data_IF_624805636709
#
_entry.id   IF_624805636709
#
_cell.length_a   1.000
_cell.length_b   1.000
_cell.length_c   1.000
_cell.angle_alpha   90.00
_cell.angle_beta   90.00
_cell.angle_gamma   90.00
#
_symmetry.space_group_name_H-M   'P 1'
#
loop_
_entity.id
_entity.type
_entity.pdbx_description
1 polymer ?
#
# COMPACT_ATOMS: atom_id res chain seq x y z
N UNK A 1 13.23 -6.77 -8.17
CA UNK A 1 11.90 -6.43 -7.98
C UNK A 1 11.09 -6.71 -8.49
N UNK A 2 9.55 -7.35 -8.56
CA UNK A 2 8.99 -8.11 -9.26
C UNK A 2 7.75 -6.84 -9.51
N UNK A 3 7.65 -7.25 -10.75
CA UNK A 3 7.08 -6.69 -11.59
C UNK A 3 5.76 -6.68 -12.86
N UNK A 4 4.77 -6.56 -12.91
CA UNK A 4 3.55 -6.88 -14.13
C UNK A 4 4.35 -7.54 -15.12
N UNK A 5 4.35 -8.66 -15.95
CA UNK A 5 4.98 -9.10 -16.88
C UNK A 5 4.15 -8.60 -18.38
N UNK A 6 2.90 -8.83 -18.24
CA UNK A 6 1.96 -8.61 -18.79
C UNK A 6 1.03 -8.39 -18.63
N UNK A 7 0.30 -6.76 -19.33
CA UNK A 7 -0.68 -6.03 -19.62
C UNK A 7 -2.05 -6.39 -19.43
N UNK A 8 -1.78 -7.73 -20.42
CA UNK A 8 -2.88 -8.91 -20.59
C UNK A 8 -3.51 -9.45 -19.97
N UNK A 9 -2.47 -10.32 -18.85
CA UNK A 9 -2.84 -10.98 -17.84
C UNK A 9 -3.51 -10.25 -16.40
N UNK A 10 -2.92 -8.83 -16.58
CA UNK A 10 -3.93 -7.63 -15.59
C UNK A 10 -4.87 -7.35 -15.62
N UNK A 11 -5.27 -7.08 -16.81
CA UNK A 11 -6.64 -6.65 -17.88
C UNK A 11 -7.27 -8.10 -17.54
N UNK A 12 -7.24 -9.14 -17.40
CA UNK A 12 -8.17 -10.18 -17.27
C UNK A 12 -8.02 -10.36 -15.73
N UNK A 13 -7.24 -9.90 -14.81
CA UNK A 13 -7.36 -10.32 -13.79
C UNK A 13 -8.25 -9.49 -13.21
N UNK A 14 -8.15 -8.02 -13.45
CA UNK A 14 -9.33 -7.01 -13.23
C UNK A 14 -10.86 -7.08 -14.01
N UNK A 15 -11.03 -8.00 -14.48
CA UNK A 15 -12.00 -8.84 -15.59
C UNK A 15 -12.55 -7.82 -16.52
N UNK A 16 -11.44 -6.93 -17.15
CA UNK A 16 -11.44 -6.46 -18.58
C UNK A 16 -11.08 -7.45 -19.46
N UNK A 17 -11.82 -8.76 -19.63
CA UNK A 17 -11.59 -9.81 -19.90
C UNK A 17 -11.70 -9.43 -21.80
N UNK A 18 -11.01 -9.98 -23.14
CA UNK A 18 -11.33 -10.08 -24.42
C UNK A 18 -11.45 -8.18 -24.73
N UNK A 19 -10.97 -7.46 -23.70
CA UNK A 19 -11.15 -5.47 -24.58
C UNK A 19 -9.81 -5.77 -24.94
N UNK A 20 -9.49 -5.42 -26.28
CA UNK A 20 -8.31 -4.48 -27.10
C UNK A 20 -7.64 -3.52 -26.10
N UNK A 21 -6.69 -3.75 -26.42
CA UNK A 21 -5.49 -2.65 -26.01
C UNK A 21 -6.09 -1.04 -26.03
N UNK A 22 -6.36 -0.85 -27.46
CA UNK A 22 -7.09 0.55 -27.97
C UNK A 22 -8.74 0.87 -26.92
N UNK A 23 -8.95 -0.18 -25.92
CA UNK A 23 -10.10 -0.14 -25.18
C UNK A 23 -9.72 1.25 -23.90
N UNK A 24 -7.92 1.03 -23.32
CA UNK A 24 -7.31 1.43 -22.53
C UNK A 24 -6.95 3.06 -22.84
N UNK A 25 -5.89 2.77 -23.82
CA UNK A 25 -5.42 3.77 -24.59
C UNK A 25 -5.80 4.03 -25.77
N UNK A 26 -5.66 4.76 -26.59
CA UNK A 26 -5.30 5.27 -27.91
C UNK A 26 -3.98 5.49 -28.99
N UNK A 27 -3.07 5.98 -28.05
CA UNK A 27 -1.72 5.92 -28.41
C UNK A 27 -1.06 4.59 -28.43
N UNK A 28 -0.12 4.51 -29.66
CA UNK A 28 0.14 3.55 -29.71
C UNK A 28 1.82 3.08 -28.31
N UNK A 29 1.75 2.45 -27.94
CA UNK A 29 2.69 2.57 -26.72
C UNK A 29 3.67 1.20 -26.50
N UNK A 30 4.98 1.69 -26.77
CA UNK A 30 6.17 1.06 -27.17
C UNK A 30 6.31 -0.12 -25.74
N UNK A 31 5.90 0.10 -24.92
CA UNK A 31 6.52 -0.61 -23.41
C UNK A 31 5.75 -1.81 -23.15
N UNK A 32 5.42 -2.96 -22.49
CA UNK A 32 4.52 -3.52 -21.21
C UNK A 32 4.25 -2.63 -20.15
N UNK A 33 5.03 -1.44 -19.29
CA UNK A 33 4.93 -1.24 -18.44
C UNK A 33 4.05 -0.11 -18.52
N UNK A 34 4.13 0.78 -20.12
CA UNK A 34 3.56 1.97 -20.46
C UNK A 34 1.96 1.47 -20.49
N UNK A 35 1.63 0.05 -21.15
CA UNK A 35 0.62 -0.75 -21.03
C UNK A 35 -0.31 -0.97 -19.87
N UNK A 36 0.51 -1.98 -19.53
CA UNK A 36 0.29 -1.67 -17.66
C UNK A 36 -0.51 -0.65 -16.98
N UNK A 37 0.37 0.56 -17.04
CA UNK A 37 -0.34 1.85 -16.99
C UNK A 37 -1.35 2.19 -17.03
N UNK A 38 -1.52 2.01 -18.51
CA UNK A 38 -3.03 2.38 -18.96
C UNK A 38 -4.19 1.68 -18.68
N UNK A 39 -4.10 0.32 -17.94
CA UNK A 39 -4.96 -0.49 -17.92
C UNK A 39 -5.20 0.15 -16.38
N UNK A 40 -4.39 0.46 -15.43
CA UNK A 40 -4.22 0.73 -13.85
C UNK A 40 -5.33 2.07 -13.94
N UNK A 41 -4.82 3.27 -15.24
CA UNK A 41 -5.47 4.24 -15.31
C UNK A 41 -6.85 4.24 -15.44
N UNK A 42 -7.17 3.44 -16.19
CA UNK A 42 -8.39 2.83 -16.93
C UNK A 42 -9.27 2.45 -15.35
N UNK A 43 -8.71 1.51 -14.71
CA UNK A 43 -9.11 1.15 -13.11
C UNK A 43 -9.65 2.16 -12.61
N UNK A 44 -9.01 3.01 -12.59
CA UNK A 44 -8.44 4.10 -11.29
C UNK A 44 -9.65 5.05 -11.62
N UNK A 45 -10.12 5.42 -13.41
CA UNK A 45 -11.16 6.49 -13.71
C UNK A 45 -12.58 5.43 -13.64
N UNK A 46 -12.94 4.06 -13.57
CA UNK A 46 -13.51 3.52 -13.59
C UNK A 46 -14.35 3.44 -12.02
N UNK A 47 -13.25 3.29 -11.08
CA UNK A 47 -13.66 3.27 -9.75
C UNK A 47 -13.84 4.91 -8.77
N UNK A 48 -13.43 5.83 -9.68
CA UNK A 48 -13.83 7.07 -9.89
C UNK A 48 -15.41 7.38 -9.63
N UNK A 49 -15.79 7.08 -11.17
CA UNK A 49 -17.37 7.25 -11.44
C UNK A 49 -18.36 7.38 -10.74
N UNK A 50 -19.04 8.20 -10.28
CA UNK A 50 -20.11 8.23 -9.22
C UNK A 50 -21.44 7.51 -10.37
N UNK A 51 -21.29 7.25 -11.00
CA UNK A 51 -22.45 6.21 -11.80
C UNK A 51 -22.75 5.14 -11.04
N UNK A 52 -21.72 4.13 -11.25
CA UNK A 52 -21.89 2.52 -10.77
C UNK A 52 -22.39 2.67 -9.35
N UNK A 53 -23.63 2.20 -9.31
CA UNK A 53 -24.09 1.29 -8.07
C UNK A 53 -23.29 0.57 -7.50
N UNK A 54 -22.66 -0.04 -7.80
CA UNK A 54 -21.54 -0.74 -7.20
C UNK A 54 -20.70 0.02 -7.14
N UNK A 55 -20.02 0.30 -5.67
CA UNK A 55 -18.60 1.24 -5.54
C UNK A 55 -17.51 0.18 -5.67
N UNK A 56 -16.65 0.05 -6.41
CA UNK A 56 -15.74 -0.87 -6.87
C UNK A 56 -14.36 0.21 -6.14
N UNK A 57 -13.67 -0.39 -5.32
CA UNK A 57 -12.84 0.13 -4.11
C UNK A 57 -11.76 0.34 -5.44
N UNK A 58 -10.81 1.13 -5.60
CA UNK A 58 -9.38 0.92 -6.38
C UNK A 58 -8.70 0.08 -5.80
N UNK A 59 -8.50 0.13 -4.54
CA UNK A 59 -7.29 -0.45 -3.79
C UNK A 59 -7.82 -2.11 -3.67
N UNK A 60 -8.67 -2.07 -3.44
CA UNK A 60 -9.39 -3.68 -3.71
C UNK A 60 -8.97 -4.71 -4.61
N UNK A 61 -9.81 -3.22 -5.79
CA UNK A 61 -9.82 -4.43 -7.04
C UNK A 61 -8.31 -4.85 -7.42
N UNK A 62 -7.74 -3.38 -7.07
CA UNK A 62 -6.21 -3.95 -7.46
C UNK A 62 -5.25 -5.12 -6.99
N UNK A 63 -5.20 -4.86 -5.64
CA UNK A 63 -4.85 -6.04 -4.54
C UNK A 63 -5.75 -7.13 -5.07
N UNK A 64 -6.87 -7.59 -5.33
CA UNK A 64 -7.57 -8.65 -5.65
C UNK A 64 -6.71 -9.67 -6.53
N UNK A 65 -6.49 -8.25 -7.94
CA UNK A 65 -5.85 -8.63 -9.52
C UNK A 65 -4.62 -9.04 -9.02
N UNK A 66 -3.74 -8.57 -8.44
CA UNK A 66 -2.47 -8.89 -7.80
C UNK A 66 -2.35 -10.29 -7.21
N UNK A 67 -3.09 -10.79 -6.17
CA UNK A 67 -3.12 -11.52 -5.81
C UNK A 67 -3.32 -13.15 -6.73
N UNK A 68 -4.57 -12.38 -7.57
CA UNK A 68 -4.75 -13.78 -8.24
C UNK A 68 -3.69 -13.71 -9.24
N UNK A 69 -2.83 -12.74 -9.77
CA UNK A 69 -1.63 -12.95 -10.50
C UNK A 69 -0.38 -13.89 -9.30
N UNK A 70 -0.05 -14.22 -8.94
CA UNK A 70 0.68 -14.41 -7.61
C UNK A 70 1.69 -12.97 -7.46
N UNK A 71 1.16 -12.04 -7.58
CA UNK A 71 2.09 -10.94 -7.63
C UNK A 71 2.20 -10.32 -6.11
N UNK A 72 2.10 -11.17 -5.37
CA UNK A 72 2.73 -11.16 -3.27
C UNK A 72 3.31 -10.07 -3.02
N UNK A 73 4.82 -10.28 -3.95
CA UNK A 73 5.71 -8.92 -3.73
C UNK A 73 5.50 -7.68 -3.81
N UNK A 74 4.64 -7.15 -4.74
CA UNK A 74 4.01 -6.21 -4.89
C UNK A 74 2.83 -5.83 -4.31
N UNK A 75 1.90 -6.63 -3.54
CA UNK A 75 0.40 -7.06 -2.48
C UNK A 75 1.44 -5.95 -1.83
N UNK A 76 2.20 -6.60 -0.86
CA UNK A 76 3.14 -6.44 0.25
C UNK A 76 3.67 -5.12 0.15
N UNK A 77 4.26 -4.75 -0.53
CA UNK A 77 4.74 -3.06 -0.90
C UNK A 77 3.69 -2.32 -1.13
N UNK A 78 2.82 -2.65 -1.50
CA UNK A 78 1.17 -1.21 -1.52
C UNK A 78 0.87 -1.74 -0.51
N UNK A 79 0.85 -2.35 0.66
CA UNK A 79 0.23 -2.35 1.41
C UNK A 79 0.92 -1.68 2.75
N UNK A 80 2.44 -2.04 2.81
CA UNK A 80 3.17 -0.72 3.33
C UNK A 80 3.23 0.21 2.95
N UNK A 81 3.30 0.88 1.57
CA UNK A 81 2.52 2.71 1.14
C UNK A 81 1.62 2.72 1.90
N UNK A 82 0.43 1.85 1.61
CA UNK A 82 -0.58 2.90 2.10
C UNK A 82 -0.90 2.40 3.84
N UNK A 83 -0.45 1.37 4.31
CA UNK A 83 -0.64 1.61 5.80
C UNK A 83 0.48 2.73 5.76
N UNK A 84 1.35 3.00 5.46
CA UNK A 84 2.90 4.29 5.89
C UNK A 84 1.57 5.36 5.43
N UNK A 85 1.12 5.68 4.60
CA UNK A 85 0.61 7.12 4.13
C UNK A 85 -0.59 6.95 5.57
N UNK A 86 -1.46 6.13 5.49
CA UNK A 86 -2.91 6.40 6.31
C UNK A 86 -2.14 6.76 7.76
N UNK A 87 -1.71 5.85 8.24
CA UNK A 87 -0.59 6.38 9.92
C UNK A 87 -0.13 7.93 9.23
N UNK A 88 0.20 8.41 8.48
CA UNK A 88 0.79 9.71 8.54
C UNK A 88 -0.38 10.06 8.44
N UNK A 89 -1.57 10.26 7.91
CA UNK A 89 -2.42 10.93 7.95
C UNK A 89 -3.40 11.19 9.12
N UNK A 90 -3.50 9.78 9.95
CA UNK A 90 -4.37 9.04 11.26
C UNK A 90 -3.80 10.54 12.27
N UNK A 91 -2.17 10.06 12.01
CA UNK A 91 -2.06 10.64 13.12
C UNK A 91 -1.24 12.12 13.40
N UNK A 92 -1.24 13.08 11.87
CA UNK A 92 -1.26 14.63 11.61
C UNK A 92 -0.32 14.84 12.64
N UNK A 93 -0.65 15.99 13.20
CA UNK A 93 -0.40 16.87 14.79
C UNK A 93 0.55 16.00 15.71
N UNK A 94 0.16 14.62 16.01
CA UNK A 94 0.53 13.62 16.81
C UNK A 94 1.70 13.19 16.38
N UNK A 95 2.09 13.14 14.94
CA UNK A 95 3.46 12.16 14.45
C UNK A 95 4.67 12.28 15.21
N UNK A 96 4.82 13.45 16.28
CA UNK A 96 5.76 14.16 17.25
C UNK A 96 6.09 12.49 18.27
N UNK A 97 5.10 12.83 18.76
CA UNK A 97 4.79 11.63 19.80
C UNK A 97 4.80 10.20 19.21
N UNK A 98 4.23 10.03 17.79
CA UNK A 98 4.69 8.99 17.47
C UNK A 98 5.52 8.42 17.47
N UNK A 99 6.85 9.63 17.01
CA UNK A 99 8.03 9.44 16.06
C UNK A 99 9.13 8.70 17.75
N UNK A 100 8.95 9.41 19.01
CA UNK A 100 9.49 9.10 19.96
C UNK A 100 9.08 8.03 20.03
N UNK A 101 8.07 7.52 20.23
CA UNK A 101 7.53 5.83 20.47
C UNK A 101 8.11 4.85 19.91
N UNK A 102 8.24 5.48 18.53
CA UNK A 102 9.08 4.32 17.59
C UNK A 102 10.92 4.09 17.76
N UNK A 103 11.44 5.64 17.48
CA UNK A 103 12.26 5.47 17.36
C UNK A 103 12.97 6.89 18.38
N UNK A 104 12.73 7.33 19.04
CA UNK A 104 13.15 8.33 20.16
C UNK A 104 13.81 9.62 19.67
N UNK A 105 13.34 10.13 18.51
CA UNK A 105 13.53 11.01 17.09
C UNK A 105 13.59 12.42 18.54
N UNK A 106 14.36 13.06 18.55
CA UNK A 106 14.65 14.18 19.67
C UNK A 106 13.88 15.53 18.98
N UNK A 107 13.78 16.55 19.33
CA UNK A 107 13.50 17.82 18.50
C UNK A 107 13.67 18.27 17.52
N UNK A 108 15.23 18.50 17.63
CA UNK A 108 16.07 19.08 16.10
C UNK A 108 15.47 17.82 15.33
N UNK A 109 15.75 16.86 15.13
CA UNK A 109 15.40 16.15 14.12
C UNK A 109 14.15 15.91 13.53
N UNK A 110 13.15 16.04 14.34
CA UNK A 110 11.68 16.39 14.33
C UNK A 110 11.78 18.06 13.42
N UNK A 111 12.30 18.88 13.66
CA UNK A 111 12.12 20.11 13.69
C UNK A 111 12.85 19.79 11.81
N UNK A 112 13.64 18.72 11.30
CA UNK A 112 14.81 18.95 10.45
C UNK A 112 13.45 17.86 9.44
N UNK A 113 12.44 17.51 9.62
CA UNK A 113 11.23 17.13 8.62
C UNK A 113 10.22 17.99 8.36
N UNK A 114 9.74 18.89 9.51
CA UNK A 114 9.13 19.59 9.19
C UNK A 114 9.57 20.99 8.35
N UNK A 115 11.16 20.91 8.51
CA UNK A 115 11.92 22.16 7.87
C UNK A 115 11.23 22.19 6.04
N UNK A 116 11.24 21.45 5.56
CA UNK A 116 10.94 20.84 3.90
C UNK A 116 9.41 22.00 3.56
N UNK A 117 8.50 21.46 4.64
CA UNK A 117 7.07 22.13 4.96
C UNK A 117 6.48 23.06 5.55
N UNK A 118 7.36 23.83 5.73
CA UNK A 118 7.05 24.83 6.62
C UNK A 118 6.25 26.27 5.34
N UNK A 119 5.31 26.56 5.59
CA UNK A 119 4.95 27.62 4.70
C UNK A 119 5.99 29.38 4.92
N UNK A 120 5.58 29.95 4.02
CA UNK A 120 6.17 31.40 4.45
C UNK A 120 6.39 31.87 5.66
N UNK A 121 5.30 31.96 6.82
CA UNK A 121 5.74 31.99 8.10
C UNK A 121 6.50 31.29 9.06
N UNK A 122 7.08 30.37 7.82
CA UNK A 122 7.87 29.43 9.21
C UNK A 122 7.16 28.10 9.79
N UNK A 123 5.99 27.66 9.35
CA UNK A 123 5.27 27.09 10.62
C UNK A 123 4.80 26.14 9.16
N UNK A 124 4.54 24.75 9.61
CA UNK A 124 3.91 23.69 9.29
C UNK A 124 2.24 23.78 9.23
N UNK A 125 1.74 23.90 7.91
CA UNK A 125 -0.13 24.00 7.87
C UNK A 125 -0.84 22.45 8.87
N UNK A 126 -1.65 22.67 9.78
CA UNK A 126 -2.43 21.78 10.30
C UNK A 126 -2.74 20.83 9.52
N UNK A 127 -3.49 20.94 8.25
CA UNK A 127 -3.68 20.29 7.38
C UNK A 127 -2.54 19.75 6.24
N UNK A 128 -1.27 20.22 6.39
CA UNK A 128 -0.07 19.29 5.83
C UNK A 128 0.76 18.64 6.51
N UNK A 129 0.24 18.70 8.10
CA UNK A 129 1.31 18.01 8.82
C UNK A 129 1.41 16.37 8.39
N UNK A 130 0.42 15.82 8.07
CA UNK A 130 0.60 14.09 7.50
C UNK A 130 1.92 14.27 6.59
N UNK A 131 2.69 15.33 6.28
CA UNK A 131 3.72 15.17 4.87
C UNK A 131 4.70 15.05 5.59
N UNK A 132 5.59 15.82 7.10
CA UNK A 132 6.50 15.27 7.50
C UNK A 132 6.82 14.08 8.57
N UNK A 133 5.17 13.94 8.86
CA UNK A 133 4.76 12.70 9.76
C UNK A 133 5.32 11.73 8.70
N UNK A 134 4.93 11.64 7.56
CA UNK A 134 5.04 10.71 6.23
C UNK A 134 6.69 10.43 5.72
N UNK A 135 7.64 11.51 5.70
CA UNK A 135 8.79 11.38 5.76
C UNK A 135 9.43 10.64 6.63
N UNK A 136 8.96 10.76 8.00
CA UNK A 136 9.54 10.37 9.00
C UNK A 136 9.24 8.61 8.87
N UNK A 137 8.21 8.49 8.38
CA UNK A 137 7.70 7.47 8.51
C UNK A 137 8.16 6.60 7.50
N UNK A 138 8.33 6.79 6.22
CA UNK A 138 9.07 6.11 5.09
C UNK A 138 10.39 6.13 5.39
N UNK A 139 11.33 7.08 6.28
CA UNK A 139 12.80 6.83 6.76
C UNK A 139 13.23 5.73 7.89
N UNK A 140 12.17 5.62 8.46
CA UNK A 140 11.78 4.85 10.11
C UNK A 140 11.70 3.29 9.15
N UNK A 141 11.13 2.95 8.74
CA UNK A 141 10.37 2.01 7.73
C UNK A 141 11.31 1.08 7.21
N UNK A 142 12.75 2.09 6.16
CA UNK A 142 13.70 1.46 5.32
C UNK A 142 14.77 1.16 6.79
N UNK A 143 14.89 1.54 7.90
CA UNK A 143 15.67 1.09 8.75
C UNK A 143 15.90 -0.17 9.07
N UNK A 144 14.08 -0.52 9.44
CA UNK A 144 14.03 -1.81 10.29
C UNK A 144 14.19 -2.90 9.12
N UNK A 145 14.38 -2.53 7.60
CA UNK A 145 15.01 -3.59 6.18
C UNK A 145 13.62 -3.98 6.02
N UNK A 146 14.07 -4.95 4.87
CA UNK A 146 13.18 -5.43 4.29
C UNK A 146 11.68 -5.99 4.48
N UNK A 147 11.58 -6.34 5.79
CA UNK A 147 10.75 -7.40 6.32
C UNK A 147 9.27 -6.60 7.02
N UNK A 148 8.46 -6.29 5.86
CA UNK A 148 7.01 -5.50 5.73
C UNK A 148 6.37 -6.13 6.88
N UNK A 149 6.07 -7.49 7.37
CA UNK A 149 6.22 -7.53 8.69
C UNK A 149 6.17 -6.98 10.08
N UNK A 150 7.75 -6.99 9.69
CA UNK A 150 8.22 -6.43 11.06
C UNK A 150 7.83 -5.03 11.26
N UNK A 151 8.26 -4.07 10.35
CA UNK A 151 7.70 -2.51 9.88
C UNK A 151 6.03 -2.78 10.09
N UNK A 152 4.92 -3.33 9.84
CA UNK A 152 3.57 -2.95 10.15
C UNK A 152 3.69 -3.41 11.90
N UNK A 153 4.16 -4.33 12.48
CA UNK A 153 4.03 -5.07 13.39
C UNK A 153 4.78 -3.59 14.59
N UNK A 154 5.83 -3.39 14.20
CA UNK A 154 6.47 -2.05 15.02
C UNK A 154 6.07 -0.98 15.15
N UNK A 155 5.03 -0.32 13.87
CA UNK A 155 3.95 0.48 14.16
C UNK A 155 2.83 0.24 14.22
N UNK A 156 2.16 -0.74 14.22
CA UNK A 156 0.94 -1.20 15.59
C UNK A 156 1.41 -0.90 17.19
N UNK A 157 2.72 -1.37 17.02
CA UNK A 157 3.19 -1.36 18.40
C UNK A 157 3.16 -0.20 18.97
N UNK A 158 4.16 0.93 18.28
CA UNK A 158 4.25 2.28 18.36
C UNK A 158 2.44 3.25 18.72
N UNK A 159 1.81 2.94 17.92
CA UNK A 159 0.81 3.80 17.94
C UNK A 159 0.04 3.01 19.04
N UNK A 160 0.20 1.97 19.49
CA UNK A 160 -0.14 1.09 21.05
C UNK A 160 0.46 2.10 21.88
N UNK A 161 1.35 2.85 22.13
CA UNK A 161 2.13 2.91 23.31
C UNK A 161 1.54 4.60 22.96
N UNK A 162 1.15 5.24 22.20
CA UNK A 162 0.51 6.78 22.03
C UNK A 162 -0.75 6.88 23.80
N UNK A 163 -0.36 7.91 24.06
CA UNK A 163 -0.91 8.35 25.79
C UNK A 163 -2.48 8.29 25.01
N UNK A 164 -2.87 8.59 23.73
CA UNK A 164 -4.47 8.20 23.47
C UNK A 164 -3.72 6.83 22.33
N UNK A 165 -4.30 5.93 22.16
CA UNK A 165 -3.77 4.76 21.11
C UNK A 165 -4.75 5.08 20.01
N UNK A 166 -4.31 5.22 18.33
CA UNK A 166 -5.25 5.57 17.61
C UNK A 166 -6.18 4.04 17.33
N UNK A 167 -5.30 2.69 17.07
CA UNK A 167 -5.52 1.67 16.87
C UNK A 167 -7.36 1.35 17.74
N UNK A 168 -7.31 2.00 19.22
CA UNK A 168 -8.70 1.44 19.80
C UNK A 168 -9.77 1.56 18.85
N UNK A 169 -10.02 2.86 17.87
CA UNK A 169 -11.02 3.30 16.73
C UNK A 169 -10.50 2.51 15.46
N UNK A 170 -9.03 2.31 14.99
CA UNK A 170 -8.65 1.93 13.60
C UNK A 170 -8.54 0.27 13.90
N UNK A 171 -9.47 -0.09 13.72
CA UNK A 171 -9.83 -1.84 13.86
C UNK A 171 -8.59 -2.06 12.09
N UNK A 172 -8.55 -1.07 11.29
CA UNK A 172 -7.84 -2.05 9.75
C UNK A 172 -6.53 -2.07 9.57
N UNK A 173 -5.75 -1.77 10.68
CA UNK A 173 -4.73 -1.87 10.81
C UNK A 173 -3.88 -3.01 11.22
N UNK A 174 -5.05 -3.41 12.27
CA UNK A 174 -5.08 -5.25 12.95
C UNK A 174 -5.21 -5.64 11.71
N UNK A 175 -6.58 -5.31 10.77
CA UNK A 175 -7.06 -6.02 10.13
C UNK A 175 -5.83 -6.76 8.62
N UNK A 176 -5.05 -5.43 8.73
CA UNK A 176 -3.89 -5.68 7.41
C UNK A 176 -3.06 -6.43 8.42
N UNK A 177 -2.18 -6.37 9.41
CA UNK A 177 -1.47 -7.10 10.18
C UNK A 177 -1.91 -8.58 9.68
N UNK A 178 -3.30 -9.05 9.89
CA UNK A 178 -3.55 -10.43 9.92
C UNK A 178 -3.70 -10.66 8.25
N UNK A 179 -3.98 -10.01 7.43
CA UNK A 179 -3.93 -10.48 6.04
C UNK A 179 -2.82 -10.75 6.30
N UNK A 180 -1.45 -9.66 6.02
CA UNK A 180 0.12 -9.97 6.12
C UNK A 180 0.46 -11.45 6.39
N UNK A 181 -0.10 -11.53 7.51
CA UNK A 181 0.73 -12.63 8.31
C UNK A 181 0.00 -13.53 7.34
N UNK A 182 -1.07 -14.08 7.09
CA UNK A 182 -1.70 -14.87 6.06
C UNK A 182 -1.23 -15.41 5.03
N UNK A 183 -0.68 -13.97 4.27
CA UNK A 183 -0.69 -13.73 3.14
C UNK A 183 0.25 -15.40 2.17
N UNK A 184 1.00 -15.91 2.46
CA UNK A 184 2.22 -16.95 2.47
C UNK A 184 1.12 -18.41 2.45
N UNK A 185 0.27 -18.54 3.68
CA UNK A 185 -1.02 -19.67 3.47
C UNK A 185 -1.29 -19.30 2.50
N UNK A 186 -1.88 -18.40 2.34
CA UNK A 186 -3.04 -18.29 1.05
C UNK A 186 -2.60 -18.06 -0.13
N UNK A 187 -1.32 -17.91 -0.24
CA UNK A 187 -0.74 -18.26 -1.52
C UNK A 187 -0.29 -19.52 -1.66
N UNK A 188 0.21 -20.24 -0.57
CA UNK A 188 0.13 -21.61 -0.76
C UNK A 188 -0.76 -21.98 -1.66
N UNK A 189 -2.09 -22.24 -0.18
CA UNK A 189 -3.61 -23.16 -0.72
C UNK A 189 -4.29 -22.77 -2.02
N UNK A 190 -3.78 -20.81 -2.68
CA UNK A 190 -4.30 -21.02 -4.14
C UNK A 190 -3.49 -21.18 -5.02
N UNK A 191 -2.41 -21.37 -5.32
CA UNK A 191 -0.84 -21.27 -6.27
C UNK A 191 -0.16 -23.10 -5.69
N UNK A 192 -0.46 -23.82 -4.93
CA UNK A 192 0.16 -25.17 -4.78
C UNK A 192 -0.21 -26.24 -5.97
N UNK A 193 0.72 -26.23 -6.40
CA UNK A 193 0.63 -27.34 -7.59
C UNK A 193 0.03 -28.68 -6.89
N UNK A 194 -1.14 -29.36 -8.12
CA UNK A 194 -1.95 -30.27 -7.48
C UNK A 194 -0.81 -31.20 -7.40
N UNK A 195 -0.58 -32.36 -6.05
CA UNK A 195 0.11 -33.15 -6.09
C UNK A 195 -0.18 -33.86 -7.26
N UNK A 196 1.04 -34.17 -7.77
CA UNK A 196 0.84 -35.43 -9.20
C UNK A 196 0.52 -36.93 -7.96
N UNK A 197 -0.29 -36.95 -8.44
CA UNK A 197 -0.86 -38.47 -7.35
C UNK A 197 0.23 -39.34 -8.40
N UNK A 198 0.63 -40.46 -7.68
CA UNK A 198 1.58 -40.84 -7.88
C UNK A 198 0.71 -41.92 -9.24
N UNK A 199 0.48 -41.68 -10.17
CA UNK A 199 0.71 -42.30 -10.97
C UNK A 199 1.69 -43.46 -11.54
N UNK A 200 2.20 -44.06 -10.75
CA UNK A 200 2.93 -45.48 -10.36
C UNK A 200 1.39 -46.67 -10.61
N UNK A 201 1.13 -46.77 -12.15
CA UNK A 201 0.46 -48.46 -12.72
C UNK A 201 0.68 -47.91 -13.76
#
# INVERSE_FOLDING_TARGET
MENISSWRSFADALGYVNLPLTFFCRAELDSEPERVASVLEKLKEDCNNTENKERKSFQKELVMALLKMDCQGLVVRLIQDFVLLTTAVEVAQRWRELAEKLAKVSKQQMDAYESPHRDRNGVVDSEAMWKPAYDFLLTWSHQIGDSYRDVIQELHLGLDKMKNPITKRWKHLTGTLILVNSLDVLRAAAFSPADQDDFVI
#
